data_IF_652214553314
#
_entry.id   IF_652214553314
#
_cell.length_a   1.000
_cell.length_b   1.000
_cell.length_c   1.000
_cell.angle_alpha   90.00
_cell.angle_beta   90.00
_cell.angle_gamma   90.00
#
_symmetry.space_group_name_H-M   'P 1'
#
loop_
_entity.id
_entity.type
_entity.pdbx_description
1 polymer ?
#
# COMPACT_ATOMS: atom_id res chain seq x y z
N UNK A 1 8.68 -11.01 -12.53
CA UNK A 1 7.54 -9.96 -12.39
C UNK A 1 6.56 -10.83 -10.73
N UNK A 2 5.73 -11.83 -10.58
CA UNK A 2 4.67 -12.02 -9.32
C UNK A 2 6.33 -12.91 -8.67
N UNK A 3 7.55 -13.21 -8.90
CA UNK A 3 8.31 -13.96 -7.88
C UNK A 3 8.46 -12.29 -7.01
N UNK A 4 9.17 -11.20 -7.63
CA UNK A 4 9.49 -10.42 -7.55
C UNK A 4 8.49 -9.49 -6.42
N UNK A 5 7.64 -9.27 -6.77
CA UNK A 5 6.27 -8.45 -6.06
C UNK A 5 6.52 -9.54 -4.76
N UNK A 6 6.57 -10.81 -4.17
CA UNK A 6 6.92 -11.48 -3.32
C UNK A 6 7.68 -11.04 -2.71
N UNK A 7 8.89 -11.04 -3.41
CA UNK A 7 9.82 -10.95 -2.63
C UNK A 7 10.13 -9.07 -1.94
N UNK A 8 9.83 -8.66 -2.62
CA UNK A 8 9.71 -7.16 -2.10
C UNK A 8 8.70 -7.18 -0.76
N UNK A 9 7.26 -8.02 -1.30
CA UNK A 9 6.66 -8.52 0.37
C UNK A 9 7.26 -8.61 1.57
N UNK A 10 7.97 -9.61 0.95
CA UNK A 10 9.57 -10.21 2.32
C UNK A 10 10.04 -8.86 2.72
N UNK A 11 10.52 -8.05 2.03
CA UNK A 11 11.83 -6.97 2.09
C UNK A 11 10.98 -6.05 3.38
N UNK A 12 9.79 -5.39 2.65
CA UNK A 12 8.94 -4.72 3.44
C UNK A 12 8.55 -5.24 4.71
N UNK A 13 8.09 -6.52 4.98
CA UNK A 13 7.69 -6.80 6.00
C UNK A 13 9.00 -6.99 7.03
N UNK A 14 10.20 -7.07 6.52
CA UNK A 14 11.64 -7.14 7.38
C UNK A 14 11.83 -5.82 7.79
N UNK A 15 11.45 -4.96 7.10
CA UNK A 15 12.31 -3.63 7.07
C UNK A 15 10.68 -3.05 8.71
N UNK A 16 9.47 -3.34 8.22
CA UNK A 16 8.62 -3.41 9.10
C UNK A 16 9.02 -3.61 10.48
N UNK A 17 9.17 -4.69 10.72
CA UNK A 17 9.46 -5.77 12.27
C UNK A 17 11.06 -4.87 12.20
N UNK A 18 12.06 -4.64 11.44
CA UNK A 18 12.90 -3.98 11.95
C UNK A 18 12.54 -2.25 12.87
N UNK A 19 11.76 -1.53 11.86
CA UNK A 19 11.30 -0.50 12.25
C UNK A 19 10.68 -0.50 13.77
N UNK A 20 9.83 -1.51 13.82
CA UNK A 20 8.91 -1.92 15.25
C UNK A 20 10.10 -2.47 16.59
N UNK A 21 11.01 -2.75 16.24
CA UNK A 21 12.14 -3.28 17.41
C UNK A 21 12.80 -1.58 17.62
N UNK A 22 13.17 -1.29 16.38
CA UNK A 22 13.62 0.11 17.00
C UNK A 22 12.79 1.06 17.50
N UNK A 23 11.74 1.47 17.49
CA UNK A 23 10.66 1.70 17.71
C UNK A 23 10.57 0.93 19.54
N UNK A 24 10.60 0.13 19.56
CA UNK A 24 10.44 -0.74 21.41
C UNK A 24 11.68 0.11 21.95
N UNK A 25 12.77 -0.12 21.13
CA UNK A 25 14.13 0.60 22.30
C UNK A 25 14.13 2.14 22.30
N UNK A 26 13.52 3.00 21.78
CA UNK A 26 13.78 4.21 21.52
C UNK A 26 12.79 4.96 22.93
N UNK A 27 11.67 4.14 22.91
CA UNK A 27 10.32 3.75 24.08
C UNK A 27 11.51 3.48 25.37
N UNK A 28 11.97 2.86 25.51
CA UNK A 28 12.76 1.79 26.66
C UNK A 28 13.99 2.95 26.69
N UNK A 29 14.50 3.71 25.86
CA UNK A 29 15.20 4.12 26.15
C UNK A 29 15.31 5.78 26.84
N UNK A 30 14.06 6.37 26.22
CA UNK A 30 13.03 7.23 26.75
C UNK A 30 12.56 7.23 28.10
N UNK A 31 12.08 6.24 28.44
CA UNK A 31 11.87 5.88 30.10
C UNK A 31 13.15 5.78 30.86
N UNK A 32 14.47 5.24 30.17
CA UNK A 32 15.68 5.59 30.83
C UNK A 32 15.96 6.71 31.31
N UNK A 33 15.98 8.30 30.59
CA UNK A 33 16.42 9.16 30.68
C UNK A 33 15.11 10.20 31.21
N UNK A 34 14.20 9.44 31.08
CA UNK A 34 13.29 10.66 31.98
C UNK A 34 13.24 10.07 33.50
N UNK A 35 13.23 8.99 33.66
CA UNK A 35 13.37 8.17 35.31
C UNK A 35 14.68 8.41 36.30
N UNK A 36 15.51 9.23 35.46
CA UNK A 36 16.35 10.31 36.23
C UNK A 36 16.52 11.07 36.98
N UNK A 37 15.66 11.68 37.11
CA UNK A 37 14.78 12.98 37.86
C UNK A 37 14.80 12.84 39.17
N UNK A 38 14.30 11.75 39.81
CA UNK A 38 13.62 11.62 40.69
C UNK A 38 14.36 12.06 42.09
N UNK A 39 15.36 12.25 42.25
CA UNK A 39 16.02 12.16 44.07
C UNK A 39 16.45 13.51 45.26
N UNK A 40 16.09 14.39 43.87
CA UNK A 40 17.05 16.18 45.00
C UNK A 40 16.13 15.78 46.09
N UNK A 41 14.84 15.41 46.59
CA UNK A 41 14.19 15.60 47.58
C UNK A 41 14.99 15.27 49.14
N UNK A 42 15.93 14.07 48.84
CA UNK A 42 16.53 13.25 49.89
C UNK A 42 17.43 14.21 50.44
N UNK A 43 18.43 14.61 49.30
CA UNK A 43 19.69 15.65 49.78
C UNK A 43 19.42 16.69 50.53
N UNK A 44 18.04 17.41 50.23
CA UNK A 44 17.75 18.81 51.26
C UNK A 44 16.86 18.36 52.35
N UNK A 45 16.30 17.02 52.72
CA UNK A 45 16.16 17.12 54.02
C UNK A 45 17.36 16.28 54.95
N UNK A 46 18.47 15.79 54.07
CA UNK A 46 20.14 15.74 54.86
C UNK A 46 20.66 16.77 54.94
N UNK A 47 20.82 17.96 54.06
CA UNK A 47 21.03 18.62 54.24
C UNK A 47 20.71 19.81 55.97
N UNK A 48 19.51 20.06 55.55
CA UNK A 48 18.58 20.92 56.82
C UNK A 48 19.08 19.94 57.77
N UNK A 49 19.33 18.24 58.35
CA UNK A 49 19.74 17.68 59.24
C UNK A 49 21.11 18.22 59.56
N UNK A 50 21.75 18.36 59.09
CA UNK A 50 23.18 18.55 58.92
C UNK A 50 23.21 20.09 59.57
N UNK A 51 22.32 21.13 59.10
CA UNK A 51 22.53 22.27 59.12
C UNK A 51 21.74 22.58 60.59
N UNK A 52 20.93 22.09 60.93
CA UNK A 52 20.56 21.44 62.67
C UNK A 52 21.62 21.17 63.62
N UNK A 53 22.80 20.30 63.33
CA UNK A 53 23.55 19.32 63.96
C UNK A 53 24.19 20.95 64.31
N UNK A 54 24.56 20.94 63.26
CA UNK A 54 26.05 22.59 63.16
C UNK A 54 25.57 23.28 63.81
N UNK A 55 24.48 23.48 63.96
CA UNK A 55 23.61 25.14 64.66
C UNK A 55 23.61 24.91 65.91
N UNK A 56 23.14 23.48 66.56
CA UNK A 56 23.35 23.20 67.72
C UNK A 56 24.78 22.61 68.60
N UNK A 57 25.72 22.66 67.86
CA UNK A 57 26.75 22.29 68.27
C UNK A 57 27.61 23.79 68.69
N UNK A 58 27.34 24.69 67.72
CA UNK A 58 27.71 25.77 67.44
C UNK A 58 27.38 26.89 69.12
N UNK A 59 25.69 26.56 69.14
CA UNK A 59 25.17 27.23 70.32
C UNK A 59 25.90 25.99 71.67
N UNK A 60 26.26 25.02 71.60
CA UNK A 60 26.63 24.39 72.87
C UNK A 60 28.23 24.59 73.11
N UNK A 61 28.82 25.10 71.83
CA UNK A 61 30.34 25.41 71.99
C UNK A 61 30.87 23.93 71.73
N UNK A 62 30.84 22.93 71.10
CA UNK A 62 30.96 21.61 71.10
C UNK A 62 31.60 21.65 69.94
N UNK A 63 31.98 20.74 69.28
CA UNK A 63 32.23 20.09 67.79
C UNK A 63 31.07 19.33 67.38
N UNK A 64 30.76 19.52 66.11
CA UNK A 64 29.36 18.56 65.58
C UNK A 64 29.81 17.20 64.71
N UNK A 65 29.18 16.31 65.11
CA UNK A 65 29.72 15.02 64.59
C UNK A 65 28.65 14.88 62.94
N UNK A 66 29.14 15.29 62.17
CA UNK A 66 28.26 15.07 61.18
C UNK A 66 28.99 14.00 59.86
N UNK A 67 29.62 12.94 60.30
CA UNK A 67 30.25 12.41 59.13
C UNK A 67 29.50 11.27 58.50
N UNK A 68 28.47 10.63 59.33
CA UNK A 68 27.61 9.93 58.85
C UNK A 68 26.72 10.64 57.43
N UNK A 69 25.99 11.65 57.87
CA UNK A 69 25.14 12.90 57.23
C UNK A 69 26.19 13.10 56.05
N UNK A 70 27.28 13.63 56.01
CA UNK A 70 28.42 13.92 54.64
C UNK A 70 28.40 12.49 53.79
N UNK A 71 29.00 11.35 54.36
CA UNK A 71 28.93 10.38 53.36
C UNK A 71 27.78 10.19 52.90
N UNK A 72 26.38 10.21 53.72
CA UNK A 72 25.22 9.56 52.89
C UNK A 72 24.76 10.74 51.76
N UNK A 73 25.20 12.23 52.18
CA UNK A 73 24.65 13.39 51.45
C UNK A 73 25.89 12.68 49.79
N UNK A 74 27.18 12.50 49.85
CA UNK A 74 28.31 12.08 48.94
C UNK A 74 27.57 10.99 48.43
N UNK A 75 26.89 9.88 48.91
CA UNK A 75 26.60 8.96 48.61
C UNK A 75 25.89 8.39 47.38
N UNK A 76 24.62 10.08 47.78
CA UNK A 76 23.47 9.84 46.65
C UNK A 76 23.82 10.95 45.73
N UNK A 77 24.76 11.95 46.25
CA UNK A 77 25.15 12.80 44.97
C UNK A 77 25.63 11.76 44.32
N UNK A 78 26.83 11.04 44.59
CA UNK A 78 27.48 9.88 43.36
C UNK A 78 26.58 9.08 42.43
N UNK A 79 25.40 9.07 43.25
CA UNK A 79 24.18 8.29 42.38
C UNK A 79 23.38 9.36 41.13
N UNK A 80 23.38 9.91 41.93
CA UNK A 80 22.93 10.98 40.98
C UNK A 80 23.77 11.68 39.86
N UNK A 81 24.77 12.10 39.76
CA UNK A 81 25.64 11.87 38.59
C UNK A 81 26.07 11.12 38.00
N UNK A 82 26.09 9.22 38.18
CA UNK A 82 25.52 8.61 37.63
C UNK A 82 24.79 8.41 36.51
N UNK A 83 23.59 8.32 37.36
CA UNK A 83 21.98 8.34 36.92
C UNK A 83 21.78 9.86 36.20
N UNK A 84 22.65 10.98 35.82
CA UNK A 84 22.36 11.89 34.82
C UNK A 84 23.57 11.61 33.17
N UNK A 85 24.51 10.91 34.17
CA UNK A 85 25.60 10.48 32.93
C UNK A 85 24.54 9.53 32.22
N UNK A 86 23.82 8.19 32.91
CA UNK A 86 22.63 7.42 32.32
C UNK A 86 21.81 7.79 31.22
N UNK A 87 21.24 8.95 31.95
CA UNK A 87 20.13 9.47 31.06
C UNK A 87 20.48 10.50 30.07
N UNK A 88 21.23 11.20 29.92
CA UNK A 88 22.33 11.92 29.06
C UNK A 88 22.48 10.78 28.03
N UNK A 89 23.18 9.64 28.16
CA UNK A 89 23.83 8.71 27.46
C UNK A 89 22.17 8.12 26.67
N UNK A 90 21.71 7.81 27.62
CA UNK A 90 19.87 7.64 27.01
C UNK A 90 19.39 8.28 25.56
N UNK A 91 19.06 9.95 26.61
CA UNK A 91 18.63 10.90 25.65
C UNK A 91 19.27 11.06 24.44
N UNK A 92 20.83 10.71 24.28
CA UNK A 92 21.53 10.82 23.05
C UNK A 92 21.21 9.32 22.33
N UNK A 93 21.06 8.26 22.70
CA UNK A 93 20.59 6.95 22.16
C UNK A 93 19.27 7.35 22.00
N UNK A 94 18.05 8.13 22.66
CA UNK A 94 17.01 8.31 21.62
C UNK A 94 16.98 9.04 20.12
N UNK A 95 17.64 10.18 20.19
CA UNK A 95 17.59 10.55 18.61
C UNK A 95 18.11 9.60 17.88
N UNK A 96 19.80 8.88 18.18
CA UNK A 96 19.96 8.01 17.24
C UNK A 96 18.72 7.19 16.72
N UNK A 97 18.37 6.33 17.03
CA UNK A 97 16.82 5.66 17.33
C UNK A 97 16.04 6.25 16.32
N UNK A 98 15.79 7.34 16.72
CA UNK A 98 14.53 8.08 15.80
C UNK A 98 15.25 8.64 14.62
N UNK A 99 16.08 8.87 13.98
CA UNK A 99 16.73 9.19 12.56
C UNK A 99 16.72 7.59 12.26
N UNK A 100 17.26 6.73 12.83
CA UNK A 100 17.15 5.15 12.32
C UNK A 100 15.77 4.76 11.93
N UNK A 101 14.86 5.15 12.85
CA UNK A 101 13.19 5.22 12.55
C UNK A 101 13.04 5.75 11.11
N UNK A 102 13.16 7.00 11.04
CA UNK A 102 13.12 7.43 10.08
C UNK A 102 13.39 7.30 8.73
N UNK A 103 14.78 6.54 8.95
CA UNK A 103 15.52 5.90 7.61
C UNK A 103 14.91 4.82 7.25
N UNK A 104 14.83 3.77 8.23
CA UNK A 104 14.06 2.75 7.67
C UNK A 104 12.58 2.77 7.33
N UNK A 105 11.79 4.08 7.28
CA UNK A 105 9.90 4.54 6.87
C UNK A 105 10.61 4.84 5.52
N UNK A 106 11.70 5.55 5.41
CA UNK A 106 12.01 5.81 3.68
C UNK A 106 12.46 4.55 2.76
N UNK A 107 13.29 3.50 3.54
CA UNK A 107 13.69 2.07 2.48
C UNK A 107 12.50 1.70 2.24
N UNK A 108 11.81 1.54 3.74
CA UNK A 108 10.31 1.03 3.44
C UNK A 108 9.72 1.21 2.15
N UNK A 109 9.51 2.99 1.88
CA UNK A 109 8.46 3.19 1.09
C UNK A 109 9.16 3.53 -0.23
N UNK A 110 10.55 3.51 -0.69
CA UNK A 110 10.95 2.91 -1.44
C UNK A 110 10.75 1.68 -1.99
N UNK A 111 10.37 0.30 -0.83
CA UNK A 111 10.06 -0.60 -1.65
C UNK A 111 8.53 -0.96 -2.15
N UNK A 112 7.94 -0.19 -1.16
CA UNK A 112 6.54 -0.43 -1.47
C UNK A 112 6.34 0.30 -2.72
N UNK A 113 6.68 1.53 -3.22
CA UNK A 113 6.82 2.26 -4.22
C UNK A 113 7.11 1.16 -5.88
N UNK A 114 8.53 0.62 -6.19
CA UNK A 114 9.26 -0.11 -6.26
C UNK A 114 8.05 -1.50 -6.55
N UNK A 115 7.30 -2.11 -5.40
CA UNK A 115 6.64 -3.10 -5.59
C UNK A 115 5.40 -2.80 -6.46
N UNK A 116 4.69 -1.45 -6.21
CA UNK A 116 3.28 -1.47 -6.91
C UNK A 116 3.65 -0.57 -8.09
N UNK A 117 5.03 -0.29 -8.88
CA UNK A 117 5.44 -0.34 -9.87
C UNK A 117 5.18 -1.94 -11.05
N UNK A 118 6.04 -2.74 -10.37
CA UNK A 118 5.69 -4.08 -10.44
C UNK A 118 4.26 -4.45 -10.85
N UNK A 119 3.74 -4.62 -9.76
CA UNK A 119 2.10 -4.50 -9.92
C UNK A 119 1.31 -4.25 -11.21
N UNK A 120 1.55 -2.63 -11.41
CA UNK A 120 0.93 -2.38 -12.24
C UNK A 120 1.45 -2.71 -13.47
N UNK A 121 2.45 -2.85 -13.67
CA UNK A 121 3.32 -3.09 -15.00
C UNK A 121 2.79 -4.74 -15.30
N UNK A 122 2.48 -5.31 -14.30
CA UNK A 122 1.45 -6.82 -14.83
C UNK A 122 0.17 -6.56 -14.97
N UNK A 123 -0.67 -5.46 -14.45
CA UNK A 123 -2.07 -5.30 -14.28
C UNK A 123 -1.58 -5.11 -16.17
N UNK A 124 -0.57 -4.04 -16.49
CA UNK A 124 -0.40 -3.67 -18.05
C UNK A 124 -0.46 -5.20 -19.10
N UNK A 125 0.41 -5.53 -18.38
CA UNK A 125 0.96 -7.28 -19.45
C UNK A 125 -0.56 -8.01 -19.62
N UNK A 126 -1.14 -8.16 -18.15
CA UNK A 126 -2.15 -9.00 -18.73
C UNK A 126 -3.68 -8.15 -19.45
N UNK A 127 -3.96 -6.86 -19.02
CA UNK A 127 -4.89 -6.42 -20.11
C UNK A 127 -4.13 -6.26 -21.41
N UNK A 128 -3.30 -6.11 -22.08
CA UNK A 128 -2.64 -5.83 -23.56
C UNK A 128 -3.14 -7.88 -23.83
N UNK A 129 -2.73 -8.81 -23.13
CA UNK A 129 -3.13 -10.07 -23.29
C UNK A 129 -4.26 -10.35 -23.81
N UNK A 130 -5.55 -9.92 -22.98
CA UNK A 130 -6.82 -10.59 -22.64
C UNK A 130 -6.93 -9.42 -24.15
N UNK A 131 -7.00 -8.10 -24.17
CA UNK A 131 -6.95 -7.48 -25.52
C UNK A 131 -6.77 -7.99 -26.82
N UNK A 132 -5.76 -8.41 -26.65
CA UNK A 132 -5.32 -9.54 -27.93
C UNK A 132 -6.40 -10.28 -28.20
N UNK A 133 -6.81 -11.31 -27.05
CA UNK A 133 -7.69 -12.33 -27.27
C UNK A 133 -9.04 -11.92 -27.84
N UNK A 134 -9.08 -11.12 -27.21
CA UNK A 134 -10.69 -10.51 -27.42
C UNK A 134 -10.69 -10.45 -29.12
N UNK A 135 -10.04 -9.18 -29.75
CA UNK A 135 -9.58 -9.21 -31.15
C UNK A 135 -9.81 -10.42 -31.45
N UNK A 136 -8.88 -11.18 -31.11
CA UNK A 136 -8.91 -12.77 -32.46
C UNK A 136 -10.42 -13.36 -32.32
N UNK A 137 -10.95 -12.78 -31.02
CA UNK A 137 -12.43 -13.60 -30.86
C UNK A 137 -12.95 -12.74 -31.64
N UNK A 138 -13.04 -11.46 -31.79
CA UNK A 138 -13.81 -10.66 -32.45
C UNK A 138 -13.66 -11.23 -34.18
N UNK A 139 -12.40 -11.15 -34.28
CA UNK A 139 -12.23 -11.36 -35.97
C UNK A 139 -13.15 -13.25 -36.30
N UNK A 140 -12.76 -13.69 -35.39
CA UNK A 140 -13.31 -15.12 -35.30
C UNK A 140 -14.81 -15.73 -35.72
N UNK A 141 -15.81 -14.32 -34.74
CA UNK A 141 -16.96 -14.18 -35.32
C UNK A 141 -17.59 -13.31 -36.64
N UNK A 142 -16.39 -12.51 -36.63
CA UNK A 142 -17.17 -11.88 -37.74
C UNK A 142 -16.83 -12.41 -39.06
N UNK A 143 -16.07 -13.44 -39.14
CA UNK A 143 -15.82 -14.25 -40.35
C UNK A 143 -16.57 -15.68 -39.78
N UNK A 144 -17.17 -15.77 -39.08
CA UNK A 144 -18.62 -16.59 -38.43
C UNK A 144 -19.61 -15.61 -39.36
N UNK A 145 -19.85 -14.67 -39.25
CA UNK A 145 -20.95 -13.85 -39.95
C UNK A 145 -20.60 -13.79 -41.30
N UNK A 146 -19.91 -13.24 -41.57
CA UNK A 146 -19.39 -13.23 -43.40
C UNK A 146 -19.79 -14.90 -43.87
N UNK A 147 -19.45 -15.97 -43.21
CA UNK A 147 -19.67 -17.14 -43.71
C UNK A 147 -21.78 -17.62 -43.91
N UNK A 148 -22.59 -16.87 -42.74
CA UNK A 148 -23.43 -17.13 -42.54
C UNK A 148 -24.36 -16.15 -43.53
N UNK A 149 -23.67 -14.87 -43.42
CA UNK A 149 -24.02 -14.05 -44.64
C UNK A 149 -23.85 -14.62 -46.36
N UNK A 150 -22.95 -15.46 -46.53
CA UNK A 150 -23.04 -15.94 -47.86
C UNK A 150 -23.54 -16.95 -47.82
N UNK A 151 -24.26 -18.13 -47.36
CA UNK A 151 -25.50 -18.61 -46.98
C UNK A 151 -26.53 -18.25 -47.39
N UNK A 152 -26.70 -17.48 -46.46
CA UNK A 152 -28.36 -16.22 -46.73
C UNK A 152 -28.53 -16.05 -48.55
N UNK A 153 -27.28 -15.16 -48.65
CA UNK A 153 -27.44 -14.83 -50.08
C UNK A 153 -27.25 -15.76 -51.24
N UNK A 154 -26.62 -16.60 -51.12
CA UNK A 154 -27.25 -18.37 -51.75
C UNK A 154 -28.32 -18.99 -51.74
N UNK A 155 -29.08 -18.95 -50.49
CA UNK A 155 -30.34 -19.67 -50.29
C UNK A 155 -31.65 -18.31 -51.45
N UNK A 156 -31.25 -16.77 -50.71
CA UNK A 156 -32.10 -16.11 -51.86
C UNK A 156 -32.14 -16.79 -53.34
N UNK A 157 -30.54 -16.63 -53.93
CA UNK A 157 -30.21 -17.18 -55.55
C UNK A 157 -30.97 -18.16 -56.27
N UNK A 158 -31.43 -19.44 -55.05
CA UNK A 158 -31.98 -20.48 -55.37
C UNK A 158 -33.34 -20.37 -55.12
N UNK A 159 -34.24 -19.52 -54.92
CA UNK A 159 -35.61 -19.35 -54.79
C UNK A 159 -36.19 -19.12 -55.58
N UNK A 160 -37.56 -19.58 -56.49
CA UNK A 160 -38.40 -18.98 -57.36
C UNK A 160 -39.09 -17.66 -56.75
N UNK A 161 -39.47 -17.07 -57.65
CA UNK A 161 -40.52 -15.87 -57.91
C UNK A 161 -41.82 -15.75 -56.89
N UNK A 162 -42.19 -17.15 -56.50
CA UNK A 162 -43.40 -16.67 -55.77
C UNK A 162 -43.61 -17.20 -54.57
N UNK A 163 -42.26 -17.82 -53.86
CA UNK A 163 -41.76 -18.11 -52.09
C UNK A 163 -41.93 -17.00 -51.18
N UNK A 164 -42.98 -17.09 -50.50
CA UNK A 164 -42.98 -15.73 -49.31
C UNK A 164 -41.49 -15.21 -48.63
N UNK A 165 -41.17 -13.93 -48.84
CA UNK A 165 -39.84 -13.97 -48.22
C UNK A 165 -39.85 -13.88 -46.94
N UNK A 166 -39.39 -14.77 -45.65
CA UNK A 166 -38.74 -14.59 -44.66
C UNK A 166 -37.96 -13.27 -44.49
N UNK A 167 -37.90 -12.20 -43.88
CA UNK A 167 -37.16 -11.51 -43.46
C UNK A 167 -35.25 -12.17 -43.54
N UNK A 168 -34.32 -11.64 -44.11
CA UNK A 168 -32.99 -12.28 -43.79
C UNK A 168 -32.25 -11.16 -42.97
N UNK A 169 -33.23 -11.41 -41.49
CA UNK A 169 -32.65 -10.28 -40.72
C UNK A 169 -31.44 -10.67 -39.33
N UNK A 170 -31.53 -11.89 -40.28
CA UNK A 170 -30.79 -12.83 -38.68
C UNK A 170 -29.48 -12.17 -38.43
N UNK A 171 -28.65 -11.89 -39.78
CA UNK A 171 -26.95 -11.50 -39.22
C UNK A 171 -27.14 -10.09 -38.23
N UNK A 172 -28.26 -9.49 -39.11
CA UNK A 172 -28.31 -7.79 -37.96
C UNK A 172 -28.74 -7.79 -37.23
N UNK A 173 -29.96 -8.76 -36.44
CA UNK A 173 -30.45 -9.00 -35.28
C UNK A 173 -29.04 -9.79 -34.71
N UNK A 174 -28.46 -10.80 -35.34
CA UNK A 174 -27.46 -11.17 -34.08
C UNK A 174 -26.07 -10.18 -34.33
N UNK A 175 -26.19 -9.25 -34.78
CA UNK A 175 -25.23 -8.26 -34.59
C UNK A 175 -25.51 -7.22 -33.36
N UNK A 176 -26.86 -7.11 -33.96
CA UNK A 176 -27.54 -5.54 -32.76
C UNK A 176 -27.70 -6.46 -31.29
N UNK A 177 -28.29 -7.92 -31.36
CA UNK A 177 -27.88 -7.97 -30.08
C UNK A 177 -26.73 -8.91 -29.43
N UNK A 178 -25.34 -9.44 -29.97
CA UNK A 178 -24.47 -9.41 -29.89
C UNK A 178 -23.95 -7.72 -29.64
N UNK A 179 -23.87 -6.57 -30.09
CA UNK A 179 -23.69 -5.48 -29.44
C UNK A 179 -24.22 -5.27 -28.12
N UNK A 180 -26.04 -5.59 -28.09
CA UNK A 180 -26.37 -5.21 -26.72
C UNK A 180 -25.66 -5.95 -25.98
N UNK A 181 -25.06 -6.97 -25.81
CA UNK A 181 -23.96 -8.04 -24.83
C UNK A 181 -22.34 -7.40 -24.70
N UNK A 182 -22.60 -5.83 -25.46
CA UNK A 182 -20.82 -5.73 -25.02
C UNK A 182 -20.18 -6.17 -26.24
N UNK A 183 -20.49 -6.45 -27.47
CA UNK A 183 -19.86 -6.73 -28.69
C UNK A 183 -19.18 -5.49 -29.01
N UNK A 184 -17.80 -5.05 -29.38
CA UNK A 184 -17.29 -3.84 -29.71
C UNK A 184 -16.49 -3.68 -31.05
N UNK A 185 -16.44 -3.83 -31.87
CA UNK A 185 -15.57 -4.05 -33.38
C UNK A 185 -14.65 -2.89 -33.10
N UNK A 186 -13.30 -3.28 -33.88
CA UNK A 186 -12.38 -2.73 -33.95
C UNK A 186 -12.54 -1.30 -35.17
N UNK A 187 -12.19 -0.32 -34.88
CA UNK A 187 -12.98 1.13 -35.11
C UNK A 187 -12.38 1.14 -37.50
N UNK A 188 -11.42 0.04 -37.44
CA UNK A 188 -11.05 0.15 -38.86
C UNK A 188 -11.68 -0.91 -39.93
N UNK A 189 -12.90 -1.84 -38.67
CA UNK A 189 -14.04 -2.61 -39.37
C UNK A 189 -15.01 -2.09 -39.40
N UNK A 190 -15.28 -0.83 -38.42
CA UNK A 190 -16.62 -0.58 -38.37
C UNK A 190 -17.07 0.39 -39.62
N UNK A 191 -15.78 1.21 -39.59
CA UNK A 191 -16.26 2.56 -41.15
C UNK A 191 -16.19 1.12 -42.34
N UNK A 192 -15.97 0.31 -42.12
CA UNK A 192 -15.39 -0.48 -44.04
C UNK A 192 -16.85 -1.17 -44.69
N UNK A 193 -17.46 -1.12 -42.97
CA UNK A 193 -18.90 -1.83 -43.20
C UNK A 193 -19.93 -1.42 -43.23
N UNK A 194 -19.90 -0.47 -42.62
CA UNK A 194 -21.33 -0.22 -42.22
C UNK A 194 -21.16 1.61 -41.93
N UNK A 195 -21.01 2.39 -42.94
CA UNK A 195 -20.84 3.87 -43.34
C UNK A 195 -21.92 4.70 -42.76
N UNK A 196 -22.79 4.27 -42.72
CA UNK A 196 -24.68 4.99 -42.24
C UNK A 196 -24.17 5.09 -40.74
N UNK A 197 -23.73 4.02 -40.05
CA UNK A 197 -23.71 4.33 -38.31
C UNK A 197 -22.26 4.80 -37.59
N UNK A 198 -21.89 5.48 -38.31
CA UNK A 198 -20.59 6.51 -37.82
C UNK A 198 -20.48 7.38 -36.53
N UNK A 199 -21.74 7.41 -36.09
CA UNK A 199 -22.10 8.92 -35.13
C UNK A 199 -22.48 7.95 -33.61
N UNK A 200 -22.63 7.01 -32.89
CA UNK A 200 -22.88 6.62 -31.27
C UNK A 200 -21.97 5.63 -31.11
N UNK A 201 -20.93 5.20 -31.34
CA UNK A 201 -19.79 4.25 -31.51
C UNK A 201 -18.87 5.10 -30.77
N UNK A 202 -18.61 6.20 -30.93
CA UNK A 202 -16.97 6.88 -30.62
C UNK A 202 -16.92 7.32 -29.62
N UNK A 203 -17.09 6.66 -28.44
CA UNK A 203 -16.15 7.03 -27.28
C UNK A 203 -15.18 6.41 -26.93
N UNK A 204 -14.07 6.60 -26.85
CA UNK A 204 -12.52 6.19 -26.92
C UNK A 204 -12.41 5.76 -25.53
N UNK A 205 -12.49 4.67 -24.94
CA UNK A 205 -12.08 4.16 -23.60
C UNK A 205 -12.06 4.69 -22.21
N UNK A 206 -12.66 5.80 -22.32
CA UNK A 206 -12.58 6.63 -21.59
C UNK A 206 -13.54 7.49 -20.83
N UNK A 207 -14.93 7.75 -21.41
CA UNK A 207 -15.60 8.47 -21.11
C UNK A 207 -17.01 7.73 -21.51
N UNK A 208 -17.36 6.62 -21.70
CA UNK A 208 -18.56 5.66 -21.56
C UNK A 208 -18.43 5.00 -20.08
N UNK A 209 -19.40 6.13 -18.89
CA UNK A 209 -19.63 6.13 -17.49
C UNK A 209 -20.58 4.79 -17.88
N UNK A 210 -21.47 4.43 -18.47
CA UNK A 210 -22.62 3.50 -18.38
C UNK A 210 -22.10 2.16 -18.86
N UNK A 211 -21.28 1.51 -19.40
CA UNK A 211 -21.02 0.59 -20.12
C UNK A 211 -19.95 -0.30 -19.65
N UNK A 212 -18.95 0.17 -18.43
CA UNK A 212 -17.37 -0.45 -18.21
C UNK A 212 -17.53 -1.43 -17.39
N UNK A 213 -18.94 -1.76 -16.93
CA UNK A 213 -19.13 -2.89 -15.53
C UNK A 213 -18.69 -4.16 -15.62
N UNK A 214 -18.84 -4.84 -17.18
CA UNK A 214 -18.66 -6.09 -16.77
C UNK A 214 -17.45 -6.82 -17.26
N UNK A 215 -16.13 -6.72 -18.45
CA UNK A 215 -15.63 -6.87 -18.25
C UNK A 215 -13.96 -6.74 -18.32
N UNK A 216 -13.02 -5.51 -17.58
CA UNK A 216 -12.76 -4.95 -17.04
C UNK A 216 -12.85 -5.16 -15.48
N UNK A 217 -14.02 -4.94 -14.85
CA UNK A 217 -14.20 -5.58 -13.68
C UNK A 217 -13.98 -6.68 -13.25
N UNK A 218 -14.26 -8.02 -13.63
CA UNK A 218 -14.07 -9.56 -13.72
C UNK A 218 -12.28 -9.45 -13.78
N UNK A 219 -12.06 -9.07 -14.46
CA UNK A 219 -10.13 -9.67 -14.70
C UNK A 219 -9.11 -8.31 -13.57
N UNK A 220 -10.07 -7.25 -13.14
CA UNK A 220 -9.46 -6.46 -11.68
C UNK A 220 -9.72 -7.07 -10.77
N UNK A 221 -10.87 -7.72 -10.52
CA UNK A 221 -11.76 -8.66 -9.19
C UNK A 221 -10.48 -9.78 -9.02
N UNK A 222 -10.16 -10.58 -10.37
CA UNK A 222 -9.78 -11.91 -10.62
C UNK A 222 -7.86 -11.87 -10.33
N UNK A 223 -7.49 -9.81 -10.30
CA UNK A 223 -6.20 -9.92 -10.27
C UNK A 223 -6.30 -9.29 -8.64
N UNK A 224 -6.96 -8.68 -8.21
CA UNK A 224 -7.02 -8.49 -6.78
C UNK A 224 -7.08 -9.48 -6.10
N UNK A 225 -8.46 -10.77 -6.65
CA UNK A 225 -7.99 -11.75 -5.63
C UNK A 225 -6.66 -12.70 -5.28
N UNK A 226 -6.38 -12.79 -6.75
CA UNK A 226 -4.50 -13.23 -6.94
C UNK A 226 -3.56 -11.94 -5.95
N UNK A 227 -4.00 -10.96 -5.93
CA UNK A 227 -3.24 -10.70 -5.05
C UNK A 227 -3.50 -10.32 -3.27
N UNK A 228 -4.60 -10.62 -3.18
CA UNK A 228 -5.27 -10.70 -1.85
C UNK A 228 -4.67 -12.27 -1.48
N UNK A 229 -4.70 -13.44 -2.15
CA UNK A 229 -4.12 -14.76 -2.13
C UNK A 229 -2.27 -14.60 -1.67
N UNK A 230 -1.91 -13.55 -2.38
CA UNK A 230 -0.38 -12.96 -1.78
C UNK A 230 -0.59 -12.27 -0.77
N UNK A 231 -1.43 -12.18 -0.08
CA UNK A 231 -1.68 -11.44 1.15
C UNK A 231 -1.43 -9.47 1.27
N UNK A 232 -1.72 -9.19 0.09
CA UNK A 232 -2.15 -7.22 -0.02
C UNK A 232 -3.68 -7.55 0.32
N UNK A 233 -3.44 -6.30 0.40
CA UNK A 233 -4.94 -5.55 1.44
C UNK A 233 -5.46 -4.84 0.13
#
# INVERSE_FOLDING_TARGET
>A
MKREILKFKKAIDAKRAEFDAVRSEQERARQTAESAVEDTGAIAELQRKRSEVLGKAYLAGETADTEQIDHEIERIEAGLREARKTAEGAAAAVALLEDKATNLLQEEGVLRRRQAALIRDLFKERFDETKKRYVEKVYEVIDALKALQALERGLEYLRGPNESKPTLVLTEQLLIALRARGLYLPPDIEQVRFPDLAWDVHLPYVLDNDHHGEFGVKEIDEINRELQEYGFQ
#
